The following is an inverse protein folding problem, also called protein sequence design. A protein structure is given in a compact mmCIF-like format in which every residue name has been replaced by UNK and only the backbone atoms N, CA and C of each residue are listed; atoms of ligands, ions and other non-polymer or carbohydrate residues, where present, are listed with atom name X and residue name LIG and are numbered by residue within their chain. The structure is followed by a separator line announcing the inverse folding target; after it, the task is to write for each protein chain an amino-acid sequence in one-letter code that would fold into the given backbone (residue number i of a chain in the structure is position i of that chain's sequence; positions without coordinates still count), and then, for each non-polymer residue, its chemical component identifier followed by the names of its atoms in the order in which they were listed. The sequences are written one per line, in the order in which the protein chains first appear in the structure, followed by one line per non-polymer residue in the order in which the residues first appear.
data_IF_611825715702
#
_entry.id   IF_611825715702
#
_cell.length_a   1.000
_cell.length_b   1.000
_cell.length_c   1.000
_cell.angle_alpha   90.00
_cell.angle_beta   90.00
_cell.angle_gamma   90.00
#
_symmetry.space_group_name_H-M   'P 1'
#
loop_
_entity.id
_entity.type
_entity.pdbx_description
1 polymer ?
#
# COMPACT_ATOMS: atom_id res chain seq x y z
N UNK A 1 -2.83 2.75 -5.54
CA UNK A 1 -3.63 4.21 -4.76
C UNK A 1 -2.83 5.09 -5.17
N UNK A 2 -1.51 5.65 -4.61
CA UNK A 2 -0.83 6.45 -4.69
C UNK A 2 -0.96 7.63 -6.58
N UNK A 3 -0.48 6.43 -7.36
CA UNK A 3 -0.69 6.58 -8.06
C UNK A 3 -1.51 6.96 -9.16
N UNK A 4 -2.79 6.41 -8.97
CA UNK A 4 -4.30 6.17 -8.95
C UNK A 4 -4.88 7.56 -8.79
N UNK A 5 -4.94 8.38 -7.49
CA UNK A 5 -4.93 9.13 -6.82
C UNK A 5 -4.34 10.38 -7.41
N UNK A 6 -2.53 10.83 -7.88
CA UNK A 6 -2.59 11.32 -8.74
C UNK A 6 -2.86 11.86 -10.32
N UNK A 7 -3.32 10.24 -10.93
CA UNK A 7 -3.72 10.78 -12.19
C UNK A 7 -5.49 10.90 -12.32
N UNK A 8 -5.84 10.30 -11.12
CA UNK A 8 -7.68 10.57 -11.33
C UNK A 8 -8.20 11.74 -10.18
N UNK A 9 -7.44 12.49 -9.73
CA UNK A 9 -8.43 13.38 -8.68
C UNK A 9 -7.27 14.74 -8.74
N UNK A 10 -8.22 15.34 -8.25
CA UNK A 10 -7.12 17.00 -8.37
C UNK A 10 -6.75 16.96 -6.97
N UNK A 11 -4.70 16.99 -6.74
CA UNK A 11 -4.30 16.55 -5.98
C UNK A 11 -3.90 17.89 -4.27
N UNK A 12 -4.82 19.23 -4.84
CA UNK A 12 -4.61 20.63 -3.93
C UNK A 12 -6.02 20.33 -3.21
N UNK A 13 -6.94 19.40 -4.28
CA UNK A 13 -8.31 19.98 -3.51
C UNK A 13 -8.56 19.39 -1.96
N UNK A 14 -8.96 20.57 -1.21
CA UNK A 14 -9.46 19.70 0.13
C UNK A 14 -10.06 18.31 0.37
N UNK A 15 -10.12 17.15 0.93
CA UNK A 15 -10.90 16.15 1.29
C UNK A 15 -11.88 16.29 1.81
N UNK A 16 -12.29 17.32 2.18
CA UNK A 16 -13.44 17.68 2.73
C UNK A 16 -14.52 17.65 1.82
N UNK A 17 -13.94 18.41 0.74
CA UNK A 17 -14.72 18.90 -0.55
C UNK A 17 -15.61 17.27 -1.09
N UNK A 18 -15.17 15.80 -1.00
CA UNK A 18 -15.43 14.76 -1.28
C UNK A 18 -16.60 14.47 0.08
N UNK A 19 -15.47 14.59 1.15
CA UNK A 19 -15.76 13.89 2.48
C UNK A 19 -16.28 14.47 3.50
N UNK A 20 -17.59 15.24 3.55
CA UNK A 20 -17.55 16.38 4.84
C UNK A 20 -17.74 16.35 5.91
N UNK A 21 -17.33 15.05 6.48
CA UNK A 21 -17.24 14.59 7.65
C UNK A 21 -15.99 14.35 7.84
N UNK A 22 -14.91 14.41 7.56
CA UNK A 22 -13.50 14.99 7.40
C UNK A 22 -13.19 15.97 8.71
N UNK A 23 -12.63 15.55 9.83
CA UNK A 23 -12.28 16.69 11.09
C UNK A 23 -11.58 17.84 10.59
N UNK A 24 -10.43 17.34 9.74
CA UNK A 24 -9.75 18.18 9.28
C UNK A 24 -9.88 19.01 7.90
N UNK A 25 -10.22 20.44 7.89
CA UNK A 25 -10.57 21.39 6.65
C UNK A 25 -9.94 21.88 5.59
N UNK A 26 -8.15 21.13 6.02
CA UNK A 26 -7.27 21.55 5.09
C UNK A 26 -6.18 20.12 4.31
N UNK A 27 -6.40 19.01 5.36
CA UNK A 27 -6.43 18.00 3.95
C UNK A 27 -6.13 17.65 2.75
N UNK A 28 -5.28 17.79 2.17
CA UNK A 28 -5.27 18.26 0.75
C UNK A 28 -5.30 16.13 0.27
N UNK A 29 -5.68 15.46 -0.88
CA UNK A 29 -5.30 14.36 -1.43
C UNK A 29 -3.78 14.51 -1.97
N UNK A 30 -3.33 15.42 -2.08
CA UNK A 30 -1.52 15.23 -2.20
C UNK A 30 -1.28 14.66 -0.59
N UNK A 31 -1.74 15.42 0.59
CA UNK A 31 -1.14 14.93 1.86
C UNK A 31 -1.64 13.65 1.97
N UNK A 32 -2.43 13.08 2.20
CA UNK A 32 -2.65 11.95 1.53
C UNK A 32 -1.77 10.76 0.86
N UNK A 33 -1.29 11.08 0.15
CA UNK A 33 -0.78 10.45 -1.16
C UNK A 33 0.94 10.18 -0.58
N UNK A 34 1.03 11.08 -0.14
CA UNK A 34 2.81 12.09 0.87
C UNK A 34 2.79 11.50 2.23
N UNK A 35 1.75 11.08 2.57
CA UNK A 35 1.52 10.86 4.32
C UNK A 35 2.15 11.78 5.25
N UNK A 36 1.93 13.23 4.70
CA UNK A 36 1.79 14.31 4.94
C UNK A 36 0.43 15.16 5.80
N UNK A 37 -0.32 14.05 5.90
CA UNK A 37 -1.80 14.70 6.62
C UNK A 37 -1.84 14.72 8.12
N UNK A 38 -0.50 14.09 8.51
CA UNK A 38 -0.81 14.08 10.18
C UNK A 38 -1.05 12.84 10.66
N UNK A 39 -2.03 12.34 9.81
CA UNK A 39 -3.14 11.21 10.33
C UNK A 39 -2.15 9.84 10.91
N UNK A 40 -2.36 9.32 11.98
CA UNK A 40 -1.80 7.94 12.65
C UNK A 40 -1.84 6.88 11.02
N UNK A 41 -1.05 5.72 11.74
CA UNK A 41 -1.14 4.23 11.11
C UNK A 41 -2.64 3.63 11.42
N UNK A 42 -3.40 3.76 12.22
CA UNK A 42 -4.44 3.74 12.28
C UNK A 42 -5.32 4.03 13.58
N UNK A 43 -6.46 3.63 13.01
CA UNK A 43 -7.31 4.95 13.81
C UNK A 43 -7.31 4.52 15.78
N UNK A 44 -7.74 5.62 16.55
CA UNK A 44 -7.49 5.21 17.89
C UNK A 44 -8.48 4.30 18.38
N UNK A 45 -7.70 2.99 19.02
CA UNK A 45 -8.42 1.79 19.47
C UNK A 45 -7.96 0.55 18.78
N UNK A 46 -7.49 1.10 17.30
CA UNK A 46 -6.91 -0.18 17.03
C UNK A 46 -5.21 -0.31 17.45
N UNK A 47 -4.70 -1.01 17.64
CA UNK A 47 -3.78 -1.71 18.21
C UNK A 47 -2.86 -2.76 17.65
N UNK A 48 -2.46 -2.56 17.07
CA UNK A 48 -1.23 -3.84 16.28
C UNK A 48 -0.44 -5.00 17.45
N UNK A 49 -1.41 -5.69 18.30
CA UNK A 49 -0.64 -6.36 19.43
C UNK A 49 -0.37 -8.24 18.53
N UNK A 50 0.95 -8.53 18.68
CA UNK A 50 1.59 -9.43 18.83
C UNK A 50 0.52 -10.56 17.99
N UNK A 51 -0.57 -10.94 18.62
CA UNK A 51 -1.10 -11.74 18.30
C UNK A 51 -2.90 -11.87 18.03
N UNK A 52 -2.91 -10.22 17.50
CA UNK A 52 -4.51 -9.90 17.34
C UNK A 52 -4.49 -9.19 15.57
N UNK A 53 -5.56 -9.57 15.03
CA UNK A 53 -5.72 -9.21 13.48
C UNK A 53 -6.54 -7.73 14.41
N UNK A 54 -6.00 -6.72 13.68
CA UNK A 54 -6.09 -4.96 14.02
C UNK A 54 -7.53 -4.78 13.19
N UNK A 55 -7.37 -5.04 12.09
CA UNK A 55 -8.54 -4.88 11.36
C UNK A 55 -9.98 -5.97 11.43
N UNK A 56 -9.85 -6.75 12.17
CA UNK A 56 -10.95 -7.45 12.04
C UNK A 56 -12.28 -7.12 12.33
N UNK A 57 -11.68 -6.05 13.52
CA UNK A 57 -13.51 -5.63 14.53
C UNK A 57 -14.03 -4.44 13.23
N UNK A 58 -13.30 -4.05 12.51
CA UNK A 58 -13.70 -3.21 11.04
C UNK A 58 -14.28 -4.00 9.86
N UNK A 59 -14.27 -5.07 9.89
CA UNK A 59 -14.52 -5.93 8.56
C UNK A 59 -16.00 -5.57 8.31
N UNK A 60 -16.25 -5.64 7.12
CA UNK A 60 -17.80 -5.25 6.61
C UNK A 60 -18.58 -3.96 6.95
N UNK A 61 -17.66 -2.59 7.52
CA UNK A 61 -18.27 -1.62 7.88
C UNK A 61 -17.76 -0.67 6.84
N UNK A 62 -18.06 0.30 6.54
CA UNK A 62 -17.36 1.37 5.88
C UNK A 62 -16.79 2.60 6.70
N UNK A 63 -15.83 3.20 5.59
CA UNK A 63 -14.64 4.06 6.36
C UNK A 63 -15.90 5.20 7.38
N UNK A 64 -15.40 5.41 8.29
CA UNK A 64 -16.28 6.43 9.03
C UNK A 64 -15.05 7.64 8.81
N UNK A 65 -15.40 8.79 8.16
CA UNK A 65 -14.27 9.55 7.77
C UNK A 65 -14.47 10.34 9.15
N UNK A 66 -15.16 10.49 9.89
CA UNK A 66 -15.02 11.20 11.30
C UNK A 66 -14.03 10.95 12.09
N UNK A 67 -13.47 9.18 11.77
CA UNK A 67 -11.85 9.17 12.75
C UNK A 67 -10.82 9.42 12.44
N UNK A 68 -11.02 10.45 10.98
CA UNK A 68 -9.72 11.12 10.30
C UNK A 68 -9.33 11.85 11.11
N UNK A 69 -8.94 11.39 12.67
CA UNK A 69 -7.93 13.33 13.66
C UNK A 69 -6.84 12.89 13.18
N UNK A 70 -6.05 13.70 12.82
CA UNK A 70 -4.64 14.32 12.44
C UNK A 70 -4.18 14.03 14.14
N UNK A 71 -2.71 13.37 14.56
CA UNK A 71 -1.93 13.37 15.54
C UNK A 71 -0.78 14.13 15.84
N UNK A 72 -0.39 14.45 14.26
CA UNK A 72 1.09 15.79 14.69
C UNK A 72 0.72 16.49 13.31
N UNK A 73 1.76 17.39 13.26
CA UNK A 73 1.39 18.84 12.84
C UNK A 73 1.41 18.26 11.12
N UNK A 74 0.57 18.92 10.04
CA UNK A 74 0.77 18.44 8.80
C UNK A 74 1.77 19.12 8.12
N UNK A 75 2.39 18.01 7.04
CA UNK A 75 3.51 18.65 6.50
C UNK A 75 4.64 17.20 6.85
N UNK A 76 4.34 16.58 8.28
CA UNK A 76 5.73 16.19 9.04
C UNK A 76 5.26 14.62 8.43
N UNK A 77 6.11 14.08 7.82
CA UNK A 77 5.77 12.58 7.43
C UNK A 77 5.49 11.19 7.92
N UNK A 78 4.50 11.12 7.96
CA UNK A 78 4.14 9.88 8.84
C UNK A 78 3.18 8.84 8.08
N UNK A 79 4.07 7.90 7.93
CA UNK A 79 2.84 6.36 7.13
C UNK A 79 1.61 5.89 8.09
N UNK A 80 0.72 6.20 6.57
CA UNK A 80 -0.71 6.20 7.71
C UNK A 80 -1.71 4.91 6.29
N UNK A 81 -2.30 4.02 7.06
CA UNK A 81 -2.86 3.05 6.57
C UNK A 81 -4.35 3.45 6.54
N UNK A 82 -4.59 5.06 7.76
CA UNK A 82 -5.82 5.58 7.60
C UNK A 82 -6.08 6.57 6.75
N UNK A 83 -4.87 7.06 6.09
CA UNK A 83 -5.41 8.35 4.84
C UNK A 83 -5.34 8.01 3.52
N UNK A 84 -4.75 6.36 3.65
CA UNK A 84 -5.16 5.47 2.54
C UNK A 84 -6.07 4.98 1.89
N UNK A 85 -7.04 4.29 3.60
CA UNK A 85 -8.29 4.03 3.59
C UNK A 85 -8.99 5.39 2.68
N UNK A 86 -8.99 6.76 3.52
CA UNK A 86 -9.54 7.83 3.01
C UNK A 86 -9.48 8.00 1.76
N UNK A 87 -8.22 8.05 1.04
CA UNK A 87 -7.96 8.14 -0.18
C UNK A 87 -8.75 7.06 -1.23
N UNK A 88 -8.68 5.77 -0.82
CA UNK A 88 -9.86 4.76 -1.34
C UNK A 88 -11.63 5.27 -1.38
N UNK A 89 -12.02 6.04 0.10
CA UNK A 89 -12.80 6.06 -0.03
C UNK A 89 -13.38 7.34 -0.87
N UNK A 90 -12.63 8.31 -1.24
CA UNK A 90 -12.80 9.32 -2.27
C UNK A 90 -12.78 8.69 -3.72
N UNK A 91 -11.73 7.61 -3.97
CA UNK A 91 -11.95 7.49 -5.18
C UNK A 91 -13.73 6.85 -5.07
N UNK A 92 -13.74 6.37 -4.46
CA UNK A 92 -15.17 5.67 -4.52
C UNK A 92 -16.15 6.87 -5.11
N UNK A 93 -16.04 8.00 -4.17
CA UNK A 93 -17.27 9.17 -4.00
C UNK A 93 -16.94 9.45 -5.83
N UNK A 94 -15.81 9.51 -5.97
CA UNK A 94 -15.87 10.25 -7.31
C UNK A 94 -15.86 9.17 -8.82
N UNK A 95 -15.26 8.02 -8.95
CA UNK A 95 -15.48 6.87 -9.60
C UNK A 95 -16.63 5.67 -9.36
N UNK A 96 -17.23 5.60 -8.23
CA UNK A 96 -17.98 4.70 -7.62
C UNK A 96 -17.09 3.00 -6.98
N UNK A 97 -15.99 3.12 -8.00
CA UNK A 97 -15.31 1.92 -7.33
C UNK A 97 -13.64 2.47 -7.12
N UNK A 98 -13.18 2.45 -5.99
CA UNK A 98 -11.59 2.83 -6.30
C UNK A 98 -11.06 1.21 -6.87
N UNK A 99 -11.25 -0.03 -6.97
CA UNK A 99 -10.39 -1.22 -7.18
C UNK A 99 -10.72 -1.25 -8.67
N UNK A 100 -11.84 -0.36 -8.97
CA UNK A 100 -11.93 -0.69 -10.80
C UNK A 100 -10.91 0.33 -11.30
N UNK A 101 -10.90 1.81 -10.81
CA UNK A 101 -9.93 2.81 -11.05
C UNK A 101 -8.80 2.13 -10.93
N UNK A 102 -8.13 1.89 -9.41
CA UNK A 102 -6.53 1.03 -9.64
C UNK A 102 -6.09 0.27 -11.21
N UNK A 103 -7.32 -0.79 -11.23
CA UNK A 103 -7.07 -1.53 -12.52
C UNK A 103 -7.47 -0.76 -13.64
N UNK A 104 -8.21 0.26 -13.97
CA UNK A 104 -7.79 0.98 -15.10
C UNK A 104 -6.43 1.79 -15.40
N UNK A 105 -6.02 2.16 -14.33
CA UNK A 105 -5.19 3.04 -14.23
C UNK A 105 -3.25 2.65 -14.21
N UNK A 106 -3.65 1.45 -13.33
CA UNK A 106 -2.17 0.54 -13.08
C UNK A 106 -2.35 -0.58 -13.21
N UNK A 107 -3.30 -1.75 -13.12
CA UNK A 107 -3.38 -2.97 -13.07
C UNK A 107 -3.20 -3.71 -14.37
N UNK A 108 -4.24 -3.02 -15.36
CA UNK A 108 -4.18 -3.11 -16.66
C UNK A 108 -3.34 -2.93 -16.99
N UNK A 109 -2.65 -1.40 -17.51
CA UNK A 109 -1.53 -0.91 -18.07
C UNK A 109 -0.45 -1.65 -17.51
N UNK A 110 -0.31 -2.28 -16.03
CA UNK A 110 0.72 -3.40 -16.14
C UNK A 110 0.67 -5.09 -16.13
N UNK A 111 -0.69 -5.10 -17.02
CA UNK A 111 -0.89 -6.57 -17.61
C UNK A 111 -0.99 -7.16 -16.69
N UNK A 112 -1.75 -6.71 -15.00
CA UNK A 112 -2.32 -7.76 -13.84
C UNK A 112 -3.42 -7.65 -13.94
N UNK A 113 -3.96 -9.03 -14.01
CA UNK A 113 -5.78 -9.00 -14.15
C UNK A 113 -5.97 -10.13 -12.92
N UNK A 114 -5.16 -10.76 -12.19
CA UNK A 114 -4.63 -11.83 -11.06
C UNK A 114 -5.30 -10.89 -10.01
N UNK A 115 -5.02 -10.07 -9.63
CA UNK A 115 -5.53 -8.99 -8.64
C UNK A 115 -6.67 -8.73 -8.31
N UNK A 116 -6.85 -9.63 -6.71
CA UNK A 116 -8.49 -9.34 -6.25
C UNK A 116 -8.41 -9.07 -4.81
N UNK A 117 -9.58 -8.55 -4.22
CA UNK A 117 -10.23 -8.50 -3.03
C UNK A 117 -10.41 -9.67 -1.96
N UNK A 118 -10.53 -10.66 -2.75
CA UNK A 118 -11.77 -11.63 -2.10
C UNK A 118 -11.20 -12.99 -3.11
N UNK A 119 -10.02 -13.02 -2.00
CA UNK A 119 -8.64 -14.34 -2.32
C UNK A 119 -9.57 -15.70 -2.13
N UNK A 120 -9.36 -16.57 -2.91
CA UNK A 120 -10.28 -18.02 -2.53
C UNK A 120 -9.34 -18.57 -1.39
N UNK A 121 -9.56 -19.42 -0.99
CA UNK A 121 -9.09 -20.27 0.45
C UNK A 121 -7.85 -21.14 -0.91
N UNK A 122 -8.04 -21.17 -1.82
CA UNK A 122 -7.41 -22.52 -2.95
C UNK A 122 -6.61 -21.69 -3.46
N UNK A 123 -6.23 -20.66 -3.64
CA UNK A 123 -5.40 -20.03 -4.24
C UNK A 123 -4.10 -18.99 -3.51
N UNK A 124 -4.07 -18.95 -2.01
CA UNK A 124 -2.96 -18.66 -1.35
C UNK A 124 -2.10 -19.47 -0.64
N UNK A 125 -1.11 -19.06 -0.76
CA UNK A 125 0.28 -20.00 -0.02
C UNK A 125 -0.33 -19.59 1.76
N UNK A 126 -0.55 -20.29 2.63
CA UNK A 126 -0.92 -20.37 4.13
C UNK A 126 0.24 -20.52 4.96
N UNK A 127 1.20 -19.66 4.83
CA UNK A 127 2.07 -20.26 5.80
C UNK A 127 1.83 -21.42 7.25
N UNK A 128 2.68 -21.75 7.69
CA UNK A 128 2.17 -22.68 8.49
C UNK A 128 3.41 -21.78 9.80
N UNK A 129 3.04 -22.09 11.39
CA UNK A 129 3.04 -21.96 12.41
C UNK A 129 3.32 -23.12 13.29
N UNK A 130 4.33 -24.02 14.16
CA UNK A 130 3.68 -25.17 14.84
C UNK A 130 2.52 -26.23 13.87
N UNK A 131 2.74 -26.33 12.76
CA UNK A 131 1.59 -26.77 12.28
C UNK A 131 0.36 -26.67 11.84
N UNK A 132 -0.04 -25.35 12.59
CA UNK A 132 -1.07 -24.95 12.07
C UNK A 132 -1.10 -23.70 10.75
N UNK A 133 -2.04 -23.34 10.09
CA UNK A 133 -2.14 -22.13 9.28
C UNK A 133 -1.86 -20.69 10.25
N UNK A 134 -1.32 -19.82 9.43
CA UNK A 134 -1.38 -18.40 9.98
C UNK A 134 -2.37 -17.74 9.52
N UNK A 135 -3.50 -17.37 10.11
CA UNK A 135 -4.37 -16.49 9.26
C UNK A 135 -4.20 -15.00 8.96
N UNK A 136 -4.54 -14.57 7.61
CA UNK A 136 -3.98 -13.06 7.44
C UNK A 136 -4.94 -12.39 7.75
N UNK A 137 -4.59 -11.27 7.91
CA UNK A 137 -5.52 -10.26 8.66
C UNK A 137 -6.67 -9.62 7.56
N UNK A 138 -7.78 -9.69 8.21
CA UNK A 138 -9.06 -8.93 7.06
C UNK A 138 -8.55 -7.67 6.40
N UNK A 139 -7.41 -7.34 5.89
CA UNK A 139 -7.72 -6.15 5.74
C UNK A 139 -7.98 -5.64 4.38
N UNK A 140 -8.41 -6.62 3.05
CA UNK A 140 -9.28 -6.59 2.36
C UNK A 140 -10.68 -6.48 2.35
N UNK A 141 -11.72 -7.51 3.38
CA UNK A 141 -12.52 -7.02 3.47
C UNK A 141 -13.22 -6.17 4.60
N UNK A 142 -12.04 -4.89 4.86
CA UNK A 142 -11.83 -3.81 6.14
C UNK A 142 -12.13 -2.52 5.44
N UNK A 143 -12.35 -1.57 5.47
CA UNK A 143 -12.27 0.07 4.83
C UNK A 143 -10.97 -0.15 4.59
N UNK A 144 -9.83 -0.33 5.25
CA UNK A 144 -8.84 0.00 4.97
C UNK A 144 -7.93 -1.14 3.66
N UNK A 145 -8.86 -1.40 2.56
CA UNK A 145 -8.36 -2.44 1.84
C UNK A 145 -7.63 -1.48 0.39
N UNK A 146 -8.06 -0.35 0.50
CA UNK A 146 -6.88 0.33 -0.19
C UNK A 146 -5.93 0.27 0.53
N UNK A 147 -5.38 0.38 1.39
CA UNK A 147 -3.86 0.69 2.06
C UNK A 147 -2.53 -0.27 2.21
N UNK A 148 -3.52 -1.91 1.88
CA UNK A 148 -3.33 -2.98 1.47
C UNK A 148 -3.99 -4.04 1.37
N UNK A 149 -5.15 -4.23 1.71
CA UNK A 149 -6.11 -5.21 1.20
C UNK A 149 -5.81 -6.33 -0.11
N UNK A 150 -4.98 -5.56 -1.41
CA UNK A 150 -5.00 -6.30 -3.26
C UNK A 150 -4.09 -7.65 -2.68
N UNK A 151 -4.71 -8.86 -3.05
CA UNK A 151 -3.74 -9.93 -3.05
C UNK A 151 -3.81 -10.22 -4.71
N UNK A 152 -2.53 -10.63 -4.89
CA UNK A 152 -2.10 -11.02 -6.35
C UNK A 152 -1.01 -12.15 -6.14
N UNK A 153 -0.09 -12.26 -7.44
CA UNK A 153 1.04 -13.39 -7.51
C UNK A 153 2.00 -12.91 -7.33
N UNK A 154 2.71 -13.72 -6.82
CA UNK A 154 4.67 -13.21 -7.56
C UNK A 154 5.03 -12.51 -8.62
N UNK A 155 4.45 -13.20 -9.79
CA UNK A 155 4.44 -12.93 -11.22
C UNK A 155 3.79 -11.15 -11.38
N UNK A 156 2.99 -11.37 -10.65
CA UNK A 156 2.58 -9.68 -10.86
C UNK A 156 2.89 -8.85 -10.03
N UNK A 157 3.81 -9.09 -9.12
CA UNK A 157 4.81 -8.15 -8.41
C UNK A 157 5.73 -7.48 -9.62
N UNK A 158 6.53 -9.10 -10.00
CA UNK A 158 7.12 -8.44 -11.13
C UNK A 158 7.02 -7.49 -12.11
N UNK A 159 5.29 -8.05 -12.55
CA UNK A 159 5.19 -7.86 -13.80
C UNK A 159 5.07 -5.32 -13.45
N UNK A 160 4.52 -5.47 -12.04
CA UNK A 160 4.41 -4.40 -11.21
C UNK A 160 5.76 -3.60 -11.30
N UNK A 161 6.31 -4.28 -10.81
CA UNK A 161 7.95 -3.48 -10.66
C UNK A 161 8.80 -3.25 -12.11
N UNK A 162 8.41 -4.12 -12.91
CA UNK A 162 8.76 -4.06 -14.27
C UNK A 162 8.03 -2.63 -15.00
N UNK A 163 6.61 -2.44 -15.11
CA UNK A 163 5.71 -1.81 -15.68
C UNK A 163 6.31 0.10 -14.52
N UNK A 164 6.26 -0.21 -13.50
CA UNK A 164 6.88 1.23 -12.73
C UNK A 164 8.10 2.02 -12.76
N UNK A 165 9.17 0.80 -12.74
CA UNK A 165 10.34 0.93 -12.89
C UNK A 165 10.70 1.50 -14.14
N UNK A 166 10.21 0.74 -15.90
CA UNK A 166 10.56 1.24 -16.49
C UNK A 166 11.02 2.21 -16.93
N UNK A 167 12.07 2.18 -17.98
CA UNK A 167 12.98 4.03 -18.05
C UNK A 167 12.16 4.91 -19.02
N UNK A 168 11.88 6.07 -18.82
CA UNK A 168 11.32 6.64 -19.38
C UNK A 168 9.91 6.81 -19.11
N UNK A 169 9.98 6.07 -17.71
CA UNK A 169 8.13 6.13 -16.94
C UNK A 169 7.87 7.17 -16.17
N UNK A 170 6.78 7.80 -16.10
CA UNK A 170 6.53 8.91 -15.35
C UNK A 170 6.49 8.69 -14.00
N UNK A 171 6.85 9.70 -13.64
CA UNK A 171 7.21 9.94 -11.80
C UNK A 171 5.96 9.85 -11.37
N UNK A 172 4.55 10.05 -11.38
CA UNK A 172 3.88 9.40 -10.72
C UNK A 172 3.72 8.00 -10.75
N UNK A 173 4.08 7.13 -11.11
CA UNK A 173 3.89 5.21 -11.20
C UNK A 173 4.94 5.51 -9.95
N UNK A 174 5.73 6.11 -9.21
CA UNK A 174 6.58 5.89 -8.39
C UNK A 174 6.42 7.07 -7.06
N UNK A 175 4.88 7.59 -6.89
CA UNK A 175 5.13 8.82 -6.15
C UNK A 175 5.01 8.33 -4.70
N UNK A 176 4.03 7.61 -4.27
CA UNK A 176 4.28 7.12 -2.95
C UNK A 176 5.30 5.94 -2.39
N UNK A 177 6.51 5.94 -2.97
CA UNK A 177 7.37 4.83 -2.97
C UNK A 177 8.38 5.93 -2.23
N UNK A 178 9.47 4.97 -1.54
CA UNK A 178 10.34 5.49 -0.20
C UNK A 178 11.57 5.76 -1.68
N UNK A 179 12.19 7.32 -1.37
CA UNK A 179 13.77 7.18 -1.32
C UNK A 179 14.75 7.62 -1.06
N UNK A 180 15.83 7.27 -1.22
CA UNK A 180 16.94 7.76 -0.28
C UNK A 180 18.17 7.89 -1.23
N UNK A 181 18.91 8.49 -1.77
CA UNK A 181 19.92 9.05 -2.52
C UNK A 181 19.32 8.31 -3.68
N UNK A 182 20.27 7.51 -4.60
CA UNK A 182 20.23 6.55 -5.75
C UNK A 182 18.94 5.25 -5.93
N UNK A 183 18.57 4.81 -4.33
CA UNK A 183 17.97 3.71 -3.95
C UNK A 183 16.34 4.31 -4.11
N UNK A 184 15.52 3.53 -4.74
CA UNK A 184 13.63 3.83 -4.65
C UNK A 184 13.05 2.11 -4.27
N UNK A 185 12.43 2.32 -3.54
CA UNK A 185 11.80 0.66 -3.26
C UNK A 185 10.50 1.23 -2.19
N UNK A 186 9.46 0.28 -2.70
CA UNK A 186 8.23 0.14 -1.34
C UNK A 186 8.49 -1.40 -1.06
N UNK A 187 7.80 -1.39 0.20
CA UNK A 187 7.62 -2.16 0.76
C UNK A 187 6.09 -2.62 1.53
N UNK A 188 5.82 -3.83 1.79
CA UNK A 188 4.35 -3.91 2.37
C UNK A 188 4.83 -5.30 3.44
N UNK A 189 4.60 -5.07 4.79
CA UNK A 189 4.03 -5.76 6.14
C UNK A 189 2.96 -6.05 6.32
N UNK A 190 1.92 -7.37 6.22
CA UNK A 190 1.30 -8.03 6.81
C UNK A 190 2.01 -9.60 8.00
N UNK A 191 0.73 -9.81 8.49
CA UNK A 191 1.09 -10.94 9.54
C UNK A 191 2.17 -11.94 9.41
N UNK A 192 1.93 -12.17 8.36
CA UNK A 192 3.06 -13.44 7.63
C UNK A 192 3.53 -13.39 6.49
N UNK A 193 3.96 -12.46 6.07
CA UNK A 193 4.26 -12.13 4.46
C UNK A 193 4.74 -10.50 4.49
N UNK A 194 5.87 -10.37 3.87
CA UNK A 194 6.36 -9.60 3.47
C UNK A 194 7.01 -9.32 1.94
N UNK A 195 6.75 -8.00 1.35
CA UNK A 195 7.12 -7.86 -0.14
C UNK A 195 8.04 -6.36 -0.45
N UNK A 196 8.81 -6.39 -1.16
CA UNK A 196 9.70 -5.58 -1.33
C UNK A 196 10.02 -6.04 -2.97
N UNK A 197 9.73 -4.40 -3.67
CA UNK A 197 10.64 -3.74 -4.81
C UNK A 197 11.63 -2.45 -4.26
N UNK A 198 13.00 -2.74 -4.97
CA UNK A 198 14.20 -2.18 -4.53
C UNK A 198 14.54 -1.87 -5.78
N UNK A 199 14.94 -1.11 -6.35
CA UNK A 199 15.84 -0.52 -7.15
C UNK A 199 16.61 0.64 -6.94
N UNK A 200 18.15 0.28 -7.28
CA UNK A 200 19.37 0.81 -7.40
C UNK A 200 19.98 0.94 -8.38
N UNK A 201 20.45 2.18 -9.20
CA UNK A 201 21.08 2.35 -10.34
C UNK A 201 21.19 0.93 -11.10
N UNK A 202 19.54 1.12 -11.87
CA UNK A 202 19.16 0.36 -12.87
C UNK A 202 19.49 -1.11 -12.40
N UNK A 203 19.29 -1.91 -11.22
CA UNK A 203 19.21 -3.14 -10.65
C UNK A 203 17.99 -2.89 -9.61
N UNK A 204 16.84 -3.77 -10.19
CA UNK A 204 15.75 -4.46 -9.67
C UNK A 204 16.09 -5.48 -8.74
N UNK A 205 15.70 -5.92 -7.74
CA UNK A 205 15.22 -6.87 -6.72
C UNK A 205 13.40 -6.62 -6.46
N UNK A 206 13.11 -7.77 -6.45
CA UNK A 206 11.75 -8.23 -6.50
C UNK A 206 11.59 -9.39 -5.11
N UNK A 207 11.12 -9.52 -4.32
CA UNK A 207 11.30 -9.97 -3.09
C UNK A 207 9.46 -10.06 -2.07
N UNK A 208 9.34 -11.79 -2.42
CA UNK A 208 8.41 -11.75 -1.21
C UNK A 208 8.57 -12.68 -0.52
N UNK A 209 8.40 -12.51 0.80
CA UNK A 209 8.90 -13.54 2.17
C UNK A 209 7.67 -14.00 2.74
N UNK A 210 7.50 -15.62 3.01
CA UNK A 210 6.55 -15.60 3.63
C UNK A 210 7.16 -16.55 5.31
N UNK A 211 6.27 -16.04 6.29
CA UNK A 211 6.46 -16.75 7.39
C UNK A 211 7.48 -16.56 8.25
N UNK A 212 8.21 -15.30 7.34
CA UNK A 212 9.78 -14.95 8.29
C UNK A 212 9.34 -13.63 9.22
N UNK A 213 10.48 -13.05 9.91
CA UNK A 213 10.38 -11.79 10.86
C UNK A 213 10.43 -10.69 9.69
N UNK A 214 9.65 -9.58 10.36
CA UNK A 214 9.43 -8.26 9.60
C UNK A 214 10.82 -7.82 9.24
N UNK A 215 10.48 -7.07 8.13
CA UNK A 215 11.84 -6.41 7.09
C UNK A 215 12.60 -7.80 6.67
N UNK A 216 12.26 -8.73 6.75
CA UNK A 216 13.22 -9.74 6.09
C UNK A 216 13.03 -9.90 4.49
N UNK A 217 11.83 -9.46 3.84
CA UNK A 217 11.95 -8.83 2.52
C UNK A 217 13.21 -7.81 2.01
N UNK A 218 12.68 -6.42 2.46
CA UNK A 218 13.87 -5.66 2.39
C UNK A 218 15.40 -5.87 2.91
N UNK A 219 15.76 -6.69 3.63
CA UNK A 219 16.57 -6.72 3.70
C UNK A 219 17.39 -7.99 2.37
N UNK A 220 16.64 -8.77 2.09
CA UNK A 220 17.12 -9.43 0.64
C UNK A 220 17.32 -8.71 -0.14
N UNK A 221 15.98 -7.77 -0.59
CA UNK A 221 16.00 -7.00 -1.52
C UNK A 221 17.30 -6.08 -1.58
N UNK A 222 18.00 -5.45 -0.67
CA UNK A 222 18.55 -4.57 -0.44
C UNK A 222 20.13 -5.49 -0.69
N UNK A 223 20.67 -6.99 0.06
CA UNK A 223 21.54 -7.58 -0.05
C UNK A 223 21.70 -8.26 -1.73
N UNK A 224 20.34 -8.45 -2.57
CA UNK A 224 20.37 -8.68 -3.80
C UNK A 224 21.13 -7.75 -4.75
N UNK A 225 20.86 -6.80 -4.80
CA UNK A 225 21.24 -5.58 -4.94
C UNK A 225 22.61 -4.96 -5.45
N UNK A 226 22.84 -4.64 -4.08
CA UNK A 226 24.27 -4.79 -3.55
C UNK A 226 25.41 -5.71 -4.11
N UNK A 227 24.98 -6.92 -4.27
CA UNK A 227 25.52 -8.15 -4.96
C UNK A 227 25.49 -8.01 -6.48
N UNK A 228 24.77 -7.20 -6.49
CA UNK A 228 24.80 -7.57 -8.40
C UNK A 228 25.75 -5.97 -8.75
N UNK A 229 25.79 -4.97 -7.86
CA UNK A 229 26.03 -3.83 -8.26
C UNK A 229 27.57 -4.03 -7.77
N UNK A 230 28.24 -5.00 -7.24
CA UNK A 230 29.41 -5.36 -6.95
C UNK A 230 29.63 -6.16 -7.82
N UNK A 231 29.11 -6.45 -8.96
CA UNK A 231 29.51 -7.60 -10.12
C UNK A 231 30.02 -7.44 -10.98
N UNK A 232 28.78 -5.67 -11.16
CA UNK A 232 29.06 -4.71 -12.42
C UNK A 232 30.22 -4.17 -11.92
N UNK A 233 30.76 -3.30 -11.19
CA UNK A 233 31.37 -2.59 -10.68
C UNK A 233 32.90 -3.06 -10.93
#
# INVERSE_FOLDING_TARGET
MGTTALSALDVERPVVHYLPTVPDGEITIADLVHHTAGLPRLPSGMTNRLFTDPYRASVGAPLDPAVCVPLTERGSIVYSNLGYALLGAVLDVVHGDWFTEVHRVVLGPASISSATLSPSDAEWVAPRLFGRHIKPWAIAESPYAAAGGIWSSFEDLCRYADWTLRAGAETARTVSWKREGVTTWINREVRAAGAAILNARGVTAVVHALAQTPHTADSIASSLVERELRRRG
#
